data_IF_470797923287
#
_entry.id   IF_470797923287
#
_cell.length_a   1.000
_cell.length_b   1.000
_cell.length_c   1.000
_cell.angle_alpha   90.00
_cell.angle_beta   90.00
_cell.angle_gamma   90.00
#
_symmetry.space_group_name_H-M   'P 1'
#
loop_
_entity.id
_entity.type
_entity.pdbx_description
1 polymer ?
#
# COMPACT_ATOMS: atom_id res chain seq x y z
N UNK A 1 -38.14 21.77 47.30
CA UNK A 1 -37.11 20.45 47.28
C UNK A 1 -37.13 20.08 45.65
N UNK A 2 -36.85 20.70 44.78
CA UNK A 2 -37.08 20.34 43.47
C UNK A 2 -36.21 20.68 42.38
N UNK A 3 -34.96 21.16 42.80
CA UNK A 3 -33.59 21.74 41.84
C UNK A 3 -32.56 21.53 42.00
N UNK A 4 -32.10 20.15 42.27
CA UNK A 4 -30.37 19.92 42.74
C UNK A 4 -30.36 18.64 41.86
N UNK A 5 -30.82 18.08 40.89
CA UNK A 5 -30.31 16.48 40.49
C UNK A 5 -29.97 16.64 38.85
N UNK A 6 -29.91 17.68 38.48
CA UNK A 6 -29.80 18.14 36.78
C UNK A 6 -28.24 18.71 36.71
N UNK A 7 -27.50 18.32 37.39
CA UNK A 7 -25.94 18.56 37.50
C UNK A 7 -24.86 17.55 38.03
N UNK A 8 -25.12 16.35 37.02
CA UNK A 8 -24.52 15.01 37.41
C UNK A 8 -24.06 14.17 36.28
N UNK A 9 -25.03 14.86 35.30
CA UNK A 9 -24.82 14.07 34.32
C UNK A 9 -24.29 14.40 32.68
N UNK A 10 -22.86 14.88 32.56
CA UNK A 10 -22.24 14.86 31.61
C UNK A 10 -20.78 15.01 31.32
N UNK A 11 -20.17 14.58 32.61
CA UNK A 11 -18.47 14.27 32.46
C UNK A 11 -17.86 13.08 31.91
N UNK A 12 -18.46 12.29 31.01
CA UNK A 12 -17.95 11.59 30.74
C UNK A 12 -17.09 11.64 29.56
N UNK A 13 -15.82 12.29 29.91
CA UNK A 13 -14.81 12.41 29.09
C UNK A 13 -14.22 10.83 28.69
N UNK A 14 -14.55 11.21 27.46
CA UNK A 14 -14.12 9.63 26.84
C UNK A 14 -12.62 10.07 26.29
N UNK A 15 -12.19 9.16 27.28
CA UNK A 15 -10.21 9.05 27.28
C UNK A 15 -9.91 8.08 25.90
N UNK A 16 -10.17 8.43 25.18
CA UNK A 16 -9.95 7.96 23.62
C UNK A 16 -8.47 7.42 24.04
N UNK A 17 -7.73 6.19 24.28
CA UNK A 17 -6.82 5.74 24.38
C UNK A 17 -6.18 5.95 23.37
N UNK A 18 -6.13 7.18 22.48
CA UNK A 18 -5.16 7.30 21.27
C UNK A 18 -3.57 6.36 21.39
N UNK A 19 -3.42 5.63 21.11
CA UNK A 19 -2.39 5.36 21.04
C UNK A 19 -1.04 6.25 20.29
N UNK A 20 0.27 5.19 20.46
CA UNK A 20 0.62 6.28 19.60
C UNK A 20 0.94 5.75 18.21
N UNK A 21 1.78 6.82 17.29
CA UNK A 21 1.81 6.27 15.96
C UNK A 21 2.96 6.60 15.53
N UNK A 22 3.66 5.45 15.25
CA UNK A 22 4.55 5.85 14.32
C UNK A 22 4.70 5.89 12.61
N UNK A 23 4.87 7.29 12.60
CA UNK A 23 5.06 6.94 10.36
C UNK A 23 6.26 6.79 10.15
N UNK A 24 5.98 5.80 9.39
CA UNK A 24 7.28 5.42 8.30
C UNK A 24 7.39 6.21 6.97
N UNK A 25 8.39 5.76 6.78
CA UNK A 25 8.77 6.51 5.45
C UNK A 25 8.23 6.28 3.84
N UNK A 26 7.55 4.67 4.21
CA UNK A 26 7.23 4.22 2.95
C UNK A 26 5.39 4.18 3.02
N UNK A 27 4.70 5.25 4.20
CA UNK A 27 3.12 5.32 4.42
C UNK A 27 2.74 4.54 5.37
N UNK A 28 3.73 3.25 5.56
CA UNK A 28 2.75 2.89 6.87
C UNK A 28 2.42 3.25 8.31
N UNK A 29 1.90 3.15 8.94
CA UNK A 29 1.17 3.68 10.30
C UNK A 29 1.61 2.72 11.12
N UNK A 30 2.16 2.27 11.78
CA UNK A 30 2.25 1.01 13.27
C UNK A 30 1.64 2.31 14.45
N UNK A 31 0.91 1.33 15.37
CA UNK A 31 0.00 1.72 16.74
C UNK A 31 0.44 1.34 17.68
N UNK A 32 0.60 1.72 18.37
CA UNK A 32 1.22 0.97 19.62
C UNK A 32 1.94 2.18 20.97
N UNK A 33 2.26 1.48 21.55
CA UNK A 33 3.37 2.12 22.95
C UNK A 33 4.59 1.95 22.54
N UNK A 34 5.31 3.67 22.44
CA UNK A 34 6.41 3.78 22.33
C UNK A 34 6.97 3.83 23.81
N UNK A 35 8.47 3.07 23.60
CA UNK A 35 8.91 2.85 24.90
C UNK A 35 10.15 3.23 25.33
N UNK A 36 10.85 3.87 23.53
CA UNK A 36 12.19 4.52 24.00
C UNK A 36 12.48 4.71 22.48
N UNK A 37 13.02 6.20 22.34
CA UNK A 37 13.37 6.39 20.99
C UNK A 37 14.69 7.17 20.97
N UNK A 38 15.68 6.67 20.07
CA UNK A 38 17.34 7.04 20.33
C UNK A 38 17.62 7.07 18.51
N UNK A 39 18.77 7.53 18.37
CA UNK A 39 19.63 7.94 16.83
C UNK A 39 19.19 6.66 16.39
N UNK A 40 19.52 5.53 16.73
CA UNK A 40 19.64 4.35 15.83
C UNK A 40 18.49 3.67 15.40
N UNK A 41 17.60 3.94 16.79
CA UNK A 41 16.10 2.52 16.44
C UNK A 41 15.15 3.10 17.81
N UNK A 42 14.19 2.75 17.44
CA UNK A 42 12.42 3.47 17.59
C UNK A 42 12.31 1.84 18.26
N UNK A 43 11.82 2.07 19.79
CA UNK A 43 11.02 0.89 20.31
C UNK A 43 9.86 0.91 20.88
N UNK A 44 9.08 0.34 19.82
CA UNK A 44 7.69 0.45 21.04
C UNK A 44 7.29 -1.21 20.79
N UNK A 45 5.77 -1.12 21.55
CA UNK A 45 5.16 -2.11 22.21
C UNK A 45 3.86 -2.23 21.15
N UNK A 46 3.42 -3.22 20.47
CA UNK A 46 2.15 -3.94 19.95
C UNK A 46 1.34 -5.23 20.18
N UNK A 47 -0.19 -4.71 20.72
CA UNK A 47 -0.69 -5.98 21.15
C UNK A 47 -0.63 -7.07 20.12
N UNK A 48 -0.28 -8.41 20.45
CA UNK A 48 -0.46 -9.43 19.55
C UNK A 48 -1.66 -10.51 20.39
N UNK A 49 -2.39 -10.34 20.04
CA UNK A 49 -3.70 -10.99 20.72
C UNK A 49 -3.69 -10.80 22.32
N UNK A 50 -3.34 -11.66 23.29
CA UNK A 50 -2.97 -11.57 25.29
C UNK A 50 -1.87 -10.99 25.34
N UNK A 51 -0.82 -10.82 24.28
CA UNK A 51 0.77 -10.55 24.81
C UNK A 51 0.83 -9.17 23.81
N UNK A 52 2.10 -8.57 25.00
CA UNK A 52 2.31 -7.24 23.90
C UNK A 52 4.02 -7.95 23.69
N UNK A 53 3.96 -7.68 22.62
CA UNK A 53 5.27 -8.02 22.01
C UNK A 53 6.44 -6.12 21.76
N UNK A 54 7.46 -6.48 22.22
CA UNK A 54 8.74 -5.51 21.48
C UNK A 54 8.58 -5.44 20.17
N UNK A 55 8.77 -4.52 19.62
CA UNK A 55 9.48 -4.40 18.09
C UNK A 55 10.30 -3.13 18.15
N UNK A 56 11.03 -3.07 17.00
CA UNK A 56 12.05 -2.08 16.99
C UNK A 56 12.14 -1.85 15.43
N UNK A 57 12.02 -0.83 15.11
CA UNK A 57 12.11 0.14 13.39
C UNK A 57 13.26 0.80 13.65
N UNK A 58 14.17 1.20 12.66
CA UNK A 58 15.49 1.83 12.58
C UNK A 58 14.87 3.05 12.64
N UNK A 59 15.69 4.04 13.28
CA UNK A 59 15.31 5.86 13.07
C UNK A 59 15.36 6.21 11.29
N UNK A 60 16.30 5.62 10.48
CA UNK A 60 16.49 6.01 8.99
C UNK A 60 14.96 5.90 8.23
N UNK A 61 14.21 4.79 9.05
CA UNK A 61 12.44 3.86 8.38
C UNK A 61 11.81 4.69 8.91
N UNK A 62 11.51 5.96 9.84
CA UNK A 62 10.65 6.35 10.52
C UNK A 62 11.01 7.81 10.33
N UNK A 63 9.57 8.43 9.79
CA UNK A 63 9.21 9.85 9.51
C UNK A 63 8.84 10.37 10.33
N UNK A 64 8.06 10.52 11.50
CA UNK A 64 7.63 10.74 12.47
C UNK A 64 6.95 10.04 13.53
N UNK A 65 7.16 10.42 14.88
CA UNK A 65 5.97 9.90 15.96
C UNK A 65 5.23 10.38 16.86
N UNK A 66 4.04 10.28 16.86
CA UNK A 66 3.06 10.90 17.24
C UNK A 66 2.49 10.32 18.28
N UNK A 67 3.30 11.00 19.66
CA UNK A 67 2.19 10.75 21.21
C UNK A 67 1.07 10.65 21.03
N UNK A 68 0.14 9.64 22.34
CA UNK A 68 -0.89 9.42 22.70
C UNK A 68 -1.61 11.16 22.72
N UNK A 69 -0.89 12.04 23.09
CA UNK A 69 -1.23 13.33 23.36
C UNK A 69 -1.55 14.12 22.00
N UNK A 70 -1.14 13.62 20.94
CA UNK A 70 -1.22 14.08 19.74
C UNK A 70 0.34 15.58 19.15
N UNK A 71 1.31 14.85 20.49
CA UNK A 71 2.51 15.68 20.07
C UNK A 71 3.19 15.09 19.19
N UNK A 72 3.42 15.55 17.67
CA UNK A 72 4.59 15.28 16.82
C UNK A 72 5.47 15.27 16.79
N UNK A 73 6.70 14.33 17.01
CA UNK A 73 8.37 14.23 16.58
C UNK A 73 9.00 14.15 15.16
N UNK A 74 8.84 15.03 14.56
CA UNK A 74 9.56 14.32 12.95
C UNK A 74 11.09 13.96 13.38
N UNK A 75 11.49 12.86 12.71
CA UNK A 75 12.70 11.92 12.84
C UNK A 75 13.08 12.14 11.57
N UNK A 76 12.57 12.44 10.82
CA UNK A 76 13.50 12.91 8.77
C UNK A 76 13.91 13.91 8.84
N UNK A 77 14.80 14.38 8.07
CA UNK A 77 15.89 15.28 7.68
C UNK A 77 16.01 15.36 6.16
N UNK A 78 15.65 16.43 5.78
CA UNK A 78 16.69 16.46 4.33
C UNK A 78 18.05 16.49 4.02
N UNK A 79 18.74 15.44 3.45
CA UNK A 79 19.89 14.91 3.35
C UNK A 79 20.11 14.25 1.87
N UNK A 80 20.38 15.14 0.93
CA UNK A 80 20.86 14.85 -0.28
C UNK A 80 22.06 13.73 -0.70
N UNK A 81 22.85 13.60 0.65
CA UNK A 81 24.03 12.71 0.52
C UNK A 81 23.60 11.07 0.81
N UNK A 82 22.59 11.38 1.89
CA UNK A 82 21.80 10.12 2.07
C UNK A 82 20.36 9.82 1.18
N UNK A 83 20.22 10.11 0.14
CA UNK A 83 19.25 10.12 -0.98
C UNK A 83 17.67 10.90 -0.76
N UNK A 84 17.48 11.67 0.64
CA UNK A 84 16.51 12.38 1.22
C UNK A 84 16.71 13.43 0.58
N UNK A 85 15.73 13.31 -0.88
CA UNK A 85 16.11 15.27 -1.30
C UNK A 85 14.52 15.85 -1.24
N UNK A 86 13.60 14.91 -0.58
CA UNK A 86 12.42 16.27 -0.38
C UNK A 86 13.17 17.03 1.11
N UNK A 87 12.04 18.29 1.48
CA UNK A 87 11.70 18.70 2.67
C UNK A 87 10.94 17.82 2.94
N UNK A 88 10.70 18.08 5.07
CA UNK A 88 9.70 18.09 5.29
C UNK A 88 7.93 17.80 5.21
N UNK A 89 8.23 18.91 4.51
CA UNK A 89 6.33 18.85 3.81
C UNK A 89 6.15 17.85 3.50
N UNK A 90 7.58 17.99 1.84
CA UNK A 90 7.18 17.87 0.81
C UNK A 90 7.01 16.26 0.83
N UNK A 91 7.76 15.48 1.70
CA UNK A 91 8.07 14.22 1.96
C UNK A 91 7.14 13.31 2.92
N UNK A 92 6.06 14.12 3.30
CA UNK A 92 4.94 14.24 4.02
C UNK A 92 3.93 14.26 3.01
N UNK A 93 4.14 14.56 2.11
CA UNK A 93 2.59 14.37 0.59
C UNK A 93 3.70 13.51 -0.38
N UNK A 94 4.42 13.33 -0.23
CA UNK A 94 4.80 12.17 -0.86
C UNK A 94 4.16 10.57 -0.21
N UNK A 95 4.70 10.47 1.22
CA UNK A 95 4.22 9.58 2.15
C UNK A 95 2.71 9.11 2.06
N UNK A 96 2.18 9.90 2.36
CA UNK A 96 0.71 10.34 1.88
C UNK A 96 0.02 9.71 0.89
N UNK A 97 0.75 9.94 -0.52
CA UNK A 97 0.47 9.38 -1.76
C UNK A 97 0.71 7.82 -1.95
N UNK A 98 1.68 7.57 -1.11
CA UNK A 98 2.08 6.18 -0.84
C UNK A 98 1.41 5.36 -0.13
N UNK A 99 0.62 5.76 0.64
CA UNK A 99 -0.44 5.22 1.85
C UNK A 99 -1.48 5.17 1.08
N UNK A 100 -2.00 6.25 0.62
CA UNK A 100 -3.43 6.43 -0.17
C UNK A 100 -3.31 5.31 -1.36
N UNK A 101 -2.53 5.23 -2.10
CA UNK A 101 -2.23 4.20 -3.25
C UNK A 101 -2.36 3.06 -2.80
N UNK A 102 -1.47 2.54 -1.38
CA UNK A 102 -1.40 1.64 -0.40
C UNK A 102 -2.53 0.85 -0.06
N UNK A 103 -3.74 1.54 -0.20
CA UNK A 103 -5.15 1.37 0.70
C UNK A 103 -5.97 1.47 -0.60
N UNK A 104 -6.36 2.47 -1.66
CA UNK A 104 -7.19 2.88 -2.49
C UNK A 104 -7.44 2.19 -3.19
N UNK A 105 -5.37 1.78 -4.43
CA UNK A 105 -5.36 2.06 -5.82
C UNK A 105 -5.87 0.41 -5.80
N UNK A 106 -6.43 0.02 -6.80
CA UNK A 106 -6.95 -1.19 -7.53
C UNK A 106 -6.29 -0.99 -9.13
N UNK A 107 -5.39 -2.12 -9.84
CA UNK A 107 -5.23 -2.22 -11.30
C UNK A 107 -6.23 -2.70 -12.22
N UNK A 108 -7.39 -2.70 -12.20
CA UNK A 108 -8.96 -3.40 -12.25
C UNK A 108 -8.53 -3.88 -14.22
N UNK A 109 -8.51 -2.75 -14.48
CA UNK A 109 -8.22 -2.80 -16.42
C UNK A 109 -6.85 -3.71 -16.59
N UNK A 110 -5.57 -3.14 -16.00
CA UNK A 110 -4.48 -4.35 -16.03
C UNK A 110 -4.90 -5.58 -16.06
N UNK A 111 -5.40 -6.10 -14.91
CA UNK A 111 -5.93 -7.10 -13.97
C UNK A 111 -6.65 -7.83 -15.41
N UNK A 112 -7.22 -7.74 -15.72
CA UNK A 112 -8.73 -8.24 -16.57
C UNK A 112 -7.71 -8.04 -18.10
N UNK A 113 -7.22 -7.37 -18.38
CA UNK A 113 -6.28 -7.51 -19.43
C UNK A 113 -5.13 -8.86 -19.50
N UNK A 114 -4.35 -8.66 -18.19
CA UNK A 114 -3.93 -9.67 -18.19
C UNK A 114 -3.69 -11.26 -18.44
N UNK A 115 -5.69 -11.40 -17.52
CA UNK A 115 -6.15 -12.27 -17.62
C UNK A 115 -6.17 -12.71 -19.19
N UNK A 116 -6.62 -12.15 -20.08
CA UNK A 116 -7.54 -12.04 -21.28
C UNK A 116 -6.28 -12.56 -22.33
N UNK A 117 -5.42 -11.99 -22.19
CA UNK A 117 -3.86 -11.90 -22.95
C UNK A 117 -3.43 -13.50 -22.24
N UNK A 118 -3.23 -13.73 -21.22
CA UNK A 118 -2.89 -14.74 -21.00
C UNK A 118 -4.08 -16.35 -21.57
N UNK A 119 -4.88 -16.16 -21.42
CA UNK A 119 -5.58 -17.16 -21.71
C UNK A 119 -5.99 -17.69 -23.12
N UNK A 120 -6.48 -16.18 -23.73
CA UNK A 120 -6.11 -15.92 -25.38
C UNK A 120 -5.67 -16.29 -26.06
N UNK A 121 -3.99 -15.59 -25.91
CA UNK A 121 -2.68 -16.11 -26.75
C UNK A 121 -2.58 -17.55 -26.02
N UNK A 122 -2.21 -18.29 -25.55
CA UNK A 122 -2.00 -19.40 -25.06
C UNK A 122 -3.42 -20.52 -25.85
N UNK A 123 -4.75 -20.09 -25.52
CA UNK A 123 -5.48 -21.18 -26.69
C UNK A 123 -5.65 -20.95 -27.59
N UNK A 124 -5.39 -19.88 -28.54
CA UNK A 124 -5.59 -19.14 -29.53
C UNK A 124 -4.29 -20.02 -30.62
N UNK A 125 -3.40 -19.76 -29.90
CA UNK A 125 -1.37 -19.81 -30.79
C UNK A 125 -1.34 -20.97 -30.10
N UNK A 126 -2.32 -22.10 -29.68
CA UNK A 126 -1.13 -23.08 -29.08
C UNK A 126 0.07 -22.95 -28.27
N UNK A 127 0.47 -21.84 -27.53
CA UNK A 127 1.98 -21.44 -27.16
C UNK A 127 2.01 -22.61 -25.59
N UNK A 128 2.26 -23.88 -25.71
CA UNK A 128 2.55 -24.67 -24.66
C UNK A 128 3.49 -24.13 -23.91
N UNK A 129 4.57 -24.32 -24.34
CA UNK A 129 5.92 -23.85 -23.59
C UNK A 129 6.24 -22.09 -23.59
N UNK A 130 5.89 -21.81 -24.32
CA UNK A 130 5.97 -20.29 -24.80
C UNK A 130 5.15 -19.41 -24.18
N UNK A 131 4.00 -19.99 -23.49
CA UNK A 131 3.37 -19.31 -22.74
C UNK A 131 3.68 -18.91 -21.07
N UNK A 132 4.87 -19.45 -20.71
CA UNK A 132 5.26 -18.77 -19.92
C UNK A 132 5.89 -17.67 -19.94
N UNK A 133 6.68 -17.01 -20.67
CA UNK A 133 6.70 -15.78 -21.19
C UNK A 133 5.62 -14.50 -21.42
N UNK A 134 4.40 -15.05 -21.00
CA UNK A 134 3.23 -14.22 -21.76
C UNK A 134 2.81 -12.93 -19.84
N UNK A 135 3.22 -13.73 -18.53
CA UNK A 135 3.65 -13.00 -17.54
C UNK A 135 4.09 -12.18 -17.34
N UNK A 136 5.90 -11.90 -17.41
CA UNK A 136 6.75 -11.15 -17.44
C UNK A 136 6.89 -9.73 -18.34
N UNK A 137 6.28 -10.41 -19.52
CA UNK A 137 6.15 -9.18 -21.00
C UNK A 137 5.21 -8.57 -20.57
N UNK A 138 3.64 -9.03 -20.34
CA UNK A 138 2.45 -8.49 -19.83
C UNK A 138 2.95 -7.17 -18.77
N UNK A 139 3.47 -8.09 -17.64
CA UNK A 139 3.77 -6.98 -16.79
C UNK A 139 5.09 -5.76 -17.09
N UNK A 140 5.85 -6.40 -18.03
CA UNK A 140 6.72 -5.71 -18.01
C UNK A 140 6.00 -4.12 -19.22
N UNK A 141 5.17 -4.47 -19.89
CA UNK A 141 4.33 -3.86 -20.36
C UNK A 141 3.91 -2.65 -19.44
N UNK A 142 3.07 -3.20 -18.35
CA UNK A 142 2.07 -2.31 -17.63
C UNK A 142 3.07 -1.58 -16.52
N UNK A 143 4.34 -1.45 -16.38
CA UNK A 143 5.48 -0.60 -16.00
C UNK A 143 5.41 0.55 -16.42
N UNK A 144 5.26 0.72 -17.82
CA UNK A 144 5.73 1.94 -18.36
C UNK A 144 4.32 2.88 -18.61
N UNK A 145 3.00 2.34 -18.64
CA UNK A 145 1.92 3.92 -18.14
C UNK A 145 2.27 3.71 -17.17
N UNK A 146 1.93 5.99 -16.89
CA UNK A 146 1.82 6.62 -15.76
C UNK A 146 0.65 5.92 -14.95
N UNK A 147 0.82 5.82 -13.45
CA UNK A 147 -0.05 5.51 -12.42
C UNK A 147 -0.81 6.92 -12.49
N UNK A 148 -1.53 7.45 -12.83
CA UNK A 148 -2.81 8.18 -12.26
C UNK A 148 -3.66 8.21 -10.96
N UNK A 149 -3.91 9.40 -10.42
CA UNK A 149 -4.69 9.20 -8.69
C UNK A 149 -6.03 8.79 -8.98
N UNK A 150 -6.66 7.85 -8.32
CA UNK A 150 -7.91 7.25 -8.56
C UNK A 150 -8.97 8.31 -7.78
N UNK A 151 -9.63 8.77 -8.11
CA UNK A 151 -11.13 9.68 -7.24
C UNK A 151 -11.06 8.44 -6.38
N UNK A 152 -11.56 9.13 -5.20
CA UNK A 152 -11.89 8.23 -3.97
C UNK A 152 -10.91 7.53 -3.65
N UNK A 153 -9.80 7.23 -3.74
CA UNK A 153 -8.74 7.09 -3.02
C UNK A 153 -7.77 7.95 -2.17
N UNK A 154 -8.22 8.87 -2.26
CA UNK A 154 -7.93 10.04 -1.73
C UNK A 154 -8.01 10.25 -0.08
N UNK A 155 -7.17 10.57 0.98
CA UNK A 155 -7.73 10.81 1.98
C UNK A 155 -8.18 12.42 2.47
N UNK A 156 -7.37 13.18 2.38
CA UNK A 156 -7.55 14.54 2.35
C UNK A 156 -7.48 15.04 0.47
N UNK A 157 -8.25 15.71 0.21
CA UNK A 157 -8.96 16.70 -0.67
C UNK A 157 -7.52 17.73 -1.11
N UNK A 158 -7.33 18.22 -0.20
CA UNK A 158 -6.36 19.22 -0.44
C UNK A 158 -4.90 18.88 -0.75
N UNK A 159 -4.60 17.55 -1.10
CA UNK A 159 -3.37 17.09 -1.74
C UNK A 159 -3.91 16.65 -3.16
N UNK A 160 -4.88 17.07 -4.03
CA UNK A 160 -5.17 16.77 -5.38
C UNK A 160 -4.90 17.44 -5.53
N UNK A 161 -3.65 16.76 -6.94
CA UNK A 161 -2.99 17.93 -8.09
C UNK A 161 -1.96 18.61 -7.43
N UNK A 162 -1.61 18.27 -6.53
CA UNK A 162 -0.15 18.53 -5.68
C UNK A 162 1.25 17.21 -6.60
N UNK A 163 2.35 17.59 -7.30
CA UNK A 163 3.19 16.77 -8.06
C UNK A 163 3.71 15.68 -7.17
N UNK A 164 3.96 15.93 -5.82
CA UNK A 164 4.88 15.24 -4.87
C UNK A 164 4.04 14.14 -4.69
N UNK A 165 2.83 14.50 -4.35
CA UNK A 165 1.78 13.62 -3.34
C UNK A 165 1.85 12.50 -4.80
N UNK A 166 1.60 13.18 -6.10
CA UNK A 166 1.28 12.32 -7.03
C UNK A 166 2.43 11.15 -7.38
N UNK A 167 3.25 11.80 -7.52
CA UNK A 167 4.75 10.72 -7.36
C UNK A 167 4.79 9.67 -6.28
N UNK A 168 4.21 10.18 -5.57
CA UNK A 168 4.26 9.28 -4.04
C UNK A 168 3.40 8.01 -4.53
N UNK A 169 2.33 8.40 -4.78
CA UNK A 169 1.05 7.54 -4.96
C UNK A 169 1.21 6.95 -6.29
N UNK A 170 2.02 7.25 -7.54
CA UNK A 170 2.53 6.74 -8.54
C UNK A 170 3.44 5.16 -8.31
N UNK A 171 4.20 5.26 -7.62
CA UNK A 171 5.58 4.53 -6.76
C UNK A 171 5.03 2.97 -6.82
N UNK A 172 3.92 3.78 -5.83
CA UNK A 172 3.49 2.41 -5.32
C UNK A 172 2.06 1.82 -6.05
N UNK A 173 1.55 2.28 -6.71
CA UNK A 173 0.43 1.96 -7.07
C UNK A 173 1.14 1.45 -8.64
N UNK A 174 2.44 1.90 -9.31
CA UNK A 174 2.87 1.25 -10.35
C UNK A 174 3.77 -0.84 -9.99
N UNK A 175 4.47 -0.64 -8.94
CA UNK A 175 4.52 -1.83 -8.79
C UNK A 175 3.61 -2.82 -8.27
N UNK A 176 2.08 -2.48 -7.44
CA UNK A 176 0.98 -2.98 -7.48
C UNK A 176 0.48 -3.57 -8.95
N UNK A 177 0.11 -2.34 -10.01
CA UNK A 177 -0.32 -2.97 -11.31
C UNK A 177 0.35 -3.77 -11.60
N UNK A 178 1.75 -3.80 -11.83
CA UNK A 178 2.83 -4.79 -12.47
C UNK A 178 2.83 -5.96 -11.56
N UNK A 179 2.77 -6.34 -10.32
CA UNK A 179 2.74 -6.94 -9.51
C UNK A 179 1.16 -8.28 -10.05
N UNK A 180 0.01 -7.54 -9.58
CA UNK A 180 -1.04 -7.69 -9.88
C UNK A 180 -1.18 -8.27 -11.51
N UNK A 181 -1.01 -7.50 -12.59
CA UNK A 181 -0.90 -8.30 -13.72
C UNK A 181 0.10 -9.05 -14.08
N UNK A 182 0.75 -9.39 -13.73
CA UNK A 182 1.94 -10.81 -13.73
C UNK A 182 1.37 -11.77 -13.22
N UNK A 183 0.55 -11.73 -11.86
CA UNK A 183 -0.34 -12.51 -11.20
C UNK A 183 -1.72 -13.23 -11.90
N UNK A 184 -2.18 -12.54 -12.44
CA UNK A 184 -3.50 -12.38 -13.44
C UNK A 184 -3.32 -13.10 -14.85
N UNK A 185 -2.16 -12.69 -15.26
CA UNK A 185 -1.79 -13.14 -16.71
C UNK A 185 -1.46 -14.69 -16.26
N UNK A 186 -0.77 -15.25 -15.15
CA UNK A 186 -0.24 -16.65 -15.19
C UNK A 186 -0.94 -16.97 -14.63
N UNK A 187 -2.45 -16.76 -14.09
CA UNK A 187 -3.72 -17.52 -13.89
C UNK A 187 -4.49 -17.79 -15.56
N UNK A 188 -4.32 -16.48 -16.68
CA UNK A 188 -4.61 -16.71 -17.51
C UNK A 188 -4.37 -18.22 -18.14
N UNK A 189 -2.60 -17.65 -18.18
CA UNK A 189 -2.15 -18.82 -18.94
C UNK A 189 -2.58 -20.34 -18.51
N UNK A 190 -2.55 -20.44 -17.04
CA UNK A 190 -2.90 -21.66 -16.31
C UNK A 190 -4.21 -22.40 -16.74
N UNK A 191 -5.24 -21.10 -17.05
CA UNK A 191 -6.72 -21.74 -17.74
C UNK A 191 -6.81 -22.55 -19.06
N UNK A 192 -5.70 -21.16 -20.07
CA UNK A 192 -5.25 -21.57 -21.09
C UNK A 192 -4.77 -23.10 -21.35
N UNK A 193 -3.97 -22.60 -20.87
CA UNK A 193 -3.04 -24.45 -21.02
C UNK A 193 -4.41 -25.45 -20.40
N UNK A 194 -4.99 -25.52 -19.67
CA UNK A 194 -6.16 -26.26 -19.14
C UNK A 194 -7.08 -27.00 -20.28
N UNK A 195 -7.51 -25.68 -20.95
CA UNK A 195 -8.85 -25.32 -22.18
C UNK A 195 -8.07 -26.68 -23.22
N UNK A 196 -6.91 -26.19 -23.55
CA UNK A 196 -5.92 -26.55 -25.18
C UNK A 196 -5.97 -28.54 -24.72
N UNK A 197 -5.23 -28.72 -23.58
CA UNK A 197 -5.23 -29.84 -22.78
C UNK A 197 -6.96 -31.06 -22.70
N UNK A 198 -7.47 -30.42 -22.21
CA UNK A 198 -8.78 -31.02 -21.88
C UNK A 198 -10.12 -30.34 -22.76
N UNK A 199 -9.66 -29.44 -23.93
CA UNK A 199 -11.26 -29.50 -24.38
C UNK A 199 -10.70 -29.58 -26.16
N UNK A 200 -9.64 -28.83 -26.47
CA UNK A 200 -9.28 -28.22 -28.01
C UNK A 200 -8.20 -29.52 -28.31
N UNK A 201 -7.48 -29.89 -27.76
CA UNK A 201 -6.53 -31.33 -28.18
C UNK A 201 -7.49 -32.87 -28.54
N UNK A 202 -8.47 -33.16 -27.29
CA UNK A 202 -9.38 -34.09 -27.43
C UNK A 202 -10.24 -34.40 -28.54
N UNK A 203 -10.59 -33.15 -29.02
CA UNK A 203 -11.89 -32.54 -29.85
C UNK A 203 -11.08 -33.08 -31.01
N UNK A 204 -9.30 -32.36 -31.25
CA UNK A 204 -9.17 -32.47 -32.68
C UNK A 204 -8.38 -34.07 -33.13
N UNK A 205 -8.66 -35.07 -32.00
CA UNK A 205 -8.19 -35.92 -32.06
C UNK A 205 -9.66 -37.27 -32.54
N UNK A 206 -10.52 -36.81 -32.60
CA UNK A 206 -11.82 -37.31 -32.92
C UNK A 206 -12.12 -36.95 -34.49
#
# INVERSE_FOLDING_TARGET
>A
MRSAILLFLCTGFLHANAQDRINLMNGQVLEGKVLGQSTLEIRYQVPKGARLIERTEPTEGVFSVTDSLGAERVWYFKDTLLGNDYSVPEMRLYINGERDARNGYRPVLPVLGGFLVGAGLTMGLGLEVNSLLLPPVYAGLMAWPRVYVTPGSITDPNMEGDPIYATGYSAVGRSKRVLHSLLSTAVGVAVGLAVNHLVIYPAQNK
#
